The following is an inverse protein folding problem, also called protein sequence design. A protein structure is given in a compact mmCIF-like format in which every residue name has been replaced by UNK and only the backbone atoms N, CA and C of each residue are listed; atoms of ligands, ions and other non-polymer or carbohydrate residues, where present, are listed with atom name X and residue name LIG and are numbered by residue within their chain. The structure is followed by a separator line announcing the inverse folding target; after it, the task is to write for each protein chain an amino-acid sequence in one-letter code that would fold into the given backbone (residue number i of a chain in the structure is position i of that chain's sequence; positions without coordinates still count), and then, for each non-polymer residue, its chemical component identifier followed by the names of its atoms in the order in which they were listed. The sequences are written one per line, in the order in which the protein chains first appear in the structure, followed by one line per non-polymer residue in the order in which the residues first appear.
data_IF_008042837959
#
_entry.id   IF_008042837959
#
_cell.length_a   1.000
_cell.length_b   1.000
_cell.length_c   1.000
_cell.angle_alpha   90.00
_cell.angle_beta   90.00
_cell.angle_gamma   90.00
#
_symmetry.space_group_name_H-M   'P 1'
#
loop_
_entity.id
_entity.type
_entity.pdbx_description
1 polymer ?
#
# COMPACT_ATOMS: atom_id res chain seq x y z
N UNK A 1 1.63 -7.51 18.79
CA UNK A 1 1.19 -7.86 17.51
C UNK A 1 2.09 -7.15 16.62
N UNK A 2 2.93 -7.27 15.71
CA UNK A 2 3.51 -6.40 14.96
C UNK A 2 3.00 -5.14 13.81
N UNK A 3 3.70 -4.73 13.29
CA UNK A 3 3.37 -3.50 12.02
C UNK A 3 3.14 -4.77 11.26
N UNK A 4 2.29 -4.56 10.41
CA UNK A 4 1.86 -5.27 8.59
C UNK A 4 2.32 -4.05 7.59
N UNK A 5 3.34 -4.47 6.92
CA UNK A 5 3.26 -3.71 5.74
C UNK A 5 2.58 -4.69 4.77
N UNK A 6 1.81 -3.94 3.39
CA UNK A 6 1.38 -4.57 2.84
C UNK A 6 1.67 -3.40 1.47
N UNK A 7 2.26 -4.81 0.71
CA UNK A 7 2.41 -3.97 -1.31
C UNK A 7 1.47 -4.27 -1.84
N UNK A 8 0.93 -3.18 -2.89
CA UNK A 8 -0.26 -2.94 -3.46
C UNK A 8 0.33 -2.87 -5.03
N UNK A 9 -0.10 -3.50 -5.48
CA UNK A 9 0.03 -3.82 -7.32
C UNK A 9 -1.09 -2.93 -7.94
N UNK A 10 -0.77 -1.54 -8.80
CA UNK A 10 -1.95 -1.35 -9.64
C UNK A 10 -2.70 -0.61 -8.28
N UNK A 11 -1.99 0.12 -7.66
CA UNK A 11 -2.89 0.99 -6.48
C UNK A 11 -4.07 2.24 -6.89
N UNK A 12 -3.80 2.05 -8.35
CA UNK A 12 -4.85 3.37 -8.80
C UNK A 12 -5.43 2.97 -9.48
N UNK A 13 -5.83 1.47 -9.96
CA UNK A 13 -6.82 1.01 -11.08
C UNK A 13 -8.19 1.09 -9.48
N UNK A 14 -9.68 0.75 -10.68
CA UNK A 14 -10.53 0.70 -9.58
C UNK A 14 -10.99 -0.64 -8.06
N UNK A 15 -9.83 -1.24 -8.47
CA UNK A 15 -9.49 -2.93 -7.03
C UNK A 15 -8.93 -2.10 -6.26
N UNK A 16 -7.62 -1.67 -6.74
CA UNK A 16 -6.45 -1.67 -6.15
C UNK A 16 -6.47 0.05 -5.46
N UNK A 17 -7.15 0.87 -5.75
CA UNK A 17 -7.56 2.35 -4.66
C UNK A 17 -8.61 1.84 -4.00
N UNK A 18 -9.46 1.85 -4.05
CA UNK A 18 -10.35 0.81 -2.90
C UNK A 18 -9.57 -0.17 -1.67
N UNK A 19 -8.73 -1.14 -2.53
CA UNK A 19 -7.56 -1.76 -1.24
C UNK A 19 -6.99 -0.79 -0.77
N UNK A 20 -6.18 0.27 -1.08
CA UNK A 20 -5.83 1.33 -0.41
C UNK A 20 -6.62 2.16 0.73
N UNK A 21 -7.68 2.68 -0.02
CA UNK A 21 -8.68 3.11 0.90
C UNK A 21 -9.14 2.45 2.20
N UNK A 22 -9.38 1.14 1.81
CA UNK A 22 -9.76 0.65 2.99
C UNK A 22 -8.83 -0.15 4.14
N UNK A 23 -7.71 0.22 3.75
CA UNK A 23 -6.57 -0.44 4.52
C UNK A 23 -6.13 0.80 5.45
N UNK A 24 -5.59 1.98 5.18
CA UNK A 24 -5.43 3.12 5.20
C UNK A 24 -6.41 3.43 5.88
N UNK A 25 -8.07 2.93 5.98
CA UNK A 25 -9.04 3.77 6.60
C UNK A 25 -9.34 2.41 7.92
N UNK A 26 -8.59 1.19 7.78
CA UNK A 26 -8.23 0.09 8.94
C UNK A 26 -7.81 0.35 9.69
N UNK A 27 -6.27 0.92 9.32
CA UNK A 27 -5.09 1.47 10.54
C UNK A 27 -5.98 2.83 11.04
N UNK A 28 -6.60 3.60 10.73
CA UNK A 28 -7.52 4.85 11.65
C UNK A 28 -8.12 4.01 12.28
N UNK A 29 -9.03 3.11 12.24
CA UNK A 29 -10.08 2.64 13.34
C UNK A 29 -9.05 2.00 13.94
N UNK A 30 -8.46 0.96 14.03
CA UNK A 30 -7.64 0.31 14.80
C UNK A 30 -7.13 1.41 15.80
N UNK A 31 -6.73 2.80 15.51
CA UNK A 31 -6.25 3.06 16.61
C UNK A 31 -7.08 3.97 16.91
N UNK A 32 -8.38 4.29 16.53
CA UNK A 32 -9.82 5.42 17.23
C UNK A 32 -10.22 3.98 17.96
N UNK A 33 -10.27 2.35 18.08
CA UNK A 33 -11.21 1.93 18.83
C UNK A 33 -10.57 1.56 20.09
N UNK A 34 -9.33 2.12 20.50
CA UNK A 34 -9.18 2.81 21.44
C UNK A 34 -9.07 3.21 22.43
N UNK A 35 -9.99 3.58 22.69
CA UNK A 35 -10.72 5.19 23.30
C UNK A 35 -9.78 4.58 24.91
N UNK A 36 -8.90 5.39 24.88
CA UNK A 36 -8.36 5.96 26.06
C UNK A 36 -6.86 6.33 25.98
N UNK A 37 -6.84 7.71 26.47
CA UNK A 37 -5.93 9.09 26.33
C UNK A 37 -4.44 9.04 26.45
N UNK A 38 -4.40 7.26 26.39
CA UNK A 38 -2.72 6.34 26.81
C UNK A 38 -3.07 5.12 26.47
N UNK A 39 -3.37 4.98 25.09
CA UNK A 39 -3.18 3.37 24.67
C UNK A 39 -1.67 2.71 24.25
N UNK A 40 -0.91 2.66 25.60
CA UNK A 40 0.18 1.66 25.08
C UNK A 40 0.87 0.95 24.33
N UNK A 41 0.39 0.89 23.56
CA UNK A 41 0.97 -0.26 22.38
C UNK A 41 1.48 0.26 21.42
N UNK A 42 2.64 1.02 21.63
CA UNK A 42 2.82 2.07 20.67
C UNK A 42 3.40 1.01 19.14
N UNK A 43 2.93 -0.21 19.08
CA UNK A 43 3.61 -1.28 17.94
C UNK A 43 2.58 -2.16 16.78
N UNK A 44 1.03 -1.70 17.25
CA UNK A 44 -0.07 -2.04 15.93
C UNK A 44 -0.07 -1.17 14.87
N UNK A 45 0.19 -1.39 13.89
CA UNK A 45 0.25 -0.06 12.40
C UNK A 45 0.13 -1.28 11.47
N UNK A 46 -0.67 -0.76 10.38
CA UNK A 46 -0.94 -1.15 8.93
C UNK A 46 0.55 0.01 8.24
N UNK A 47 0.96 -0.32 7.23
CA UNK A 47 1.73 0.47 6.21
C UNK A 47 1.44 -0.24 4.66
N UNK A 48 1.01 0.81 4.00
CA UNK A 48 0.67 0.54 2.83
C UNK A 48 1.67 1.38 1.72
N UNK A 49 1.88 0.42 1.25
CA UNK A 49 3.41 0.87 0.11
C UNK A 49 2.38 0.34 -1.29
N UNK A 50 1.65 1.41 -2.60
CA UNK A 50 1.16 1.31 -3.13
C UNK A 50 1.76 2.24 -4.34
N UNK A 51 1.49 0.75 -5.78
CA UNK A 51 2.36 1.41 -6.48
C UNK A 51 1.37 2.27 -7.62
N UNK A 52 1.88 3.38 -8.54
CA UNK A 52 1.06 3.98 -9.79
C UNK A 52 2.44 3.77 -10.96
N UNK A 53 1.82 3.94 -12.39
CA UNK A 53 2.77 3.92 -13.50
C UNK A 53 2.55 5.47 -14.01
N UNK A 54 1.21 5.89 -14.10
CA UNK A 54 1.42 7.31 -14.96
C UNK A 54 1.41 8.45 -14.34
N UNK A 55 0.24 8.52 -13.55
CA UNK A 55 0.01 9.67 -12.54
C UNK A 55 -0.21 9.37 -10.88
N UNK A 56 0.73 10.46 -10.27
CA UNK A 56 0.68 10.49 -9.01
C UNK A 56 -0.62 10.58 -8.11
N UNK A 57 -1.20 10.06 -7.42
CA UNK A 57 -2.86 10.11 -6.90
C UNK A 57 -2.59 11.01 -6.24
N UNK A 58 -3.75 12.00 -6.11
CA UNK A 58 -4.24 13.24 -5.14
C UNK A 58 -4.44 12.28 -4.21
N UNK A 59 -4.01 11.52 -3.59
CA UNK A 59 -4.70 10.75 -2.20
C UNK A 59 -3.14 10.62 -1.02
N UNK A 60 -3.59 11.14 -0.25
CA UNK A 60 -2.66 11.08 0.83
C UNK A 60 -3.07 10.67 2.46
N UNK A 61 -2.25 9.66 2.91
CA UNK A 61 -2.32 9.19 4.54
C UNK A 61 -1.14 9.22 4.91
N UNK A 62 -0.83 8.97 6.25
CA UNK A 62 0.36 8.83 7.42
C UNK A 62 1.13 7.61 7.20
N UNK A 63 -0.27 6.57 6.73
CA UNK A 63 0.90 5.30 6.33
C UNK A 63 0.59 4.52 4.97
N UNK A 64 0.47 5.86 3.85
CA UNK A 64 0.48 5.52 2.79
C UNK A 64 1.84 6.23 2.23
N UNK A 65 2.15 4.93 1.43
CA UNK A 65 3.62 5.66 0.67
C UNK A 65 3.42 4.69 -1.12
N UNK A 66 3.15 5.97 -1.74
CA UNK A 66 2.85 5.55 -3.49
C UNK A 66 4.48 5.84 -4.23
N UNK A 67 4.39 4.53 -4.75
CA UNK A 67 5.89 4.20 -5.39
C UNK A 67 5.56 4.30 -6.87
N UNK A 68 6.26 4.93 -7.81
CA UNK A 68 6.02 4.92 -9.33
C UNK A 68 6.32 3.66 -9.82
N UNK A 69 5.60 2.71 -10.40
CA UNK A 69 6.00 1.31 -10.99
C UNK A 69 5.23 1.17 -12.45
N UNK A 70 6.08 0.61 -13.28
CA UNK A 70 5.83 -0.11 -14.04
C UNK A 70 5.70 -1.88 -14.06
N UNK A 71 4.82 -2.66 -14.13
CA UNK A 71 4.40 -4.21 -13.56
C UNK A 71 5.30 -5.12 -14.65
N UNK A 72 5.24 -4.54 -15.61
CA UNK A 72 5.80 -4.78 -16.92
C UNK A 72 7.08 -4.68 -17.03
N UNK A 73 8.25 -3.91 -16.61
CA UNK A 73 9.38 -3.22 -17.00
C UNK A 73 9.95 -4.08 -15.27
N UNK A 74 11.28 -4.98 -15.44
CA UNK A 74 11.79 -5.35 -14.21
C UNK A 74 13.34 -4.45 -13.47
N UNK A 75 13.08 -3.45 -14.54
CA UNK A 75 14.04 -2.37 -13.58
C UNK A 75 13.27 -1.30 -12.77
N UNK A 76 11.97 -1.46 -13.14
CA UNK A 76 11.42 -0.48 -12.53
C UNK A 76 10.83 -1.47 -11.32
N UNK A 77 10.42 -2.72 -11.44
CA UNK A 77 9.94 -3.00 -10.44
C UNK A 77 11.06 -3.24 -9.11
N UNK A 78 12.50 -3.65 -9.85
CA UNK A 78 13.62 -3.57 -9.09
C UNK A 78 13.56 -1.86 -8.04
N UNK A 79 13.43 -1.09 -8.99
CA UNK A 79 13.69 0.30 -8.53
C UNK A 79 12.51 0.44 -7.04
N UNK A 80 11.65 -0.15 -7.25
CA UNK A 80 10.31 -0.36 -6.31
C UNK A 80 10.71 -0.99 -5.39
N UNK A 81 10.96 -1.88 -5.30
CA UNK A 81 11.79 -2.78 -4.22
C UNK A 81 12.82 -2.36 -3.43
N UNK A 82 13.26 -1.84 -4.15
CA UNK A 82 14.72 -1.12 -3.38
C UNK A 82 14.32 0.17 -2.29
N UNK A 83 13.30 0.94 -2.80
CA UNK A 83 12.43 1.92 -2.34
C UNK A 83 12.14 1.55 -1.53
N UNK A 84 10.84 0.28 -1.46
CA UNK A 84 10.31 -1.00 -0.36
C UNK A 84 11.83 -0.83 1.16
N UNK A 85 12.49 -1.41 0.67
CA UNK A 85 13.81 -1.90 1.34
C UNK A 85 14.15 -0.67 2.33
N UNK A 86 14.12 0.94 1.80
CA UNK A 86 14.73 1.80 2.47
C UNK A 86 13.38 1.56 4.01
N UNK A 87 12.80 1.17 3.68
CA UNK A 87 11.27 1.82 4.47
C UNK A 87 10.90 0.61 5.15
N UNK A 88 11.19 -0.50 5.16
CA UNK A 88 11.03 -2.16 5.73
C UNK A 88 11.88 -2.90 5.28
N UNK A 89 12.11 -3.72 6.17
CA UNK A 89 12.98 -4.98 6.08
C UNK A 89 12.01 -6.31 5.39
N UNK A 90 10.77 -6.36 5.83
CA UNK A 90 9.68 -7.34 5.21
C UNK A 90 8.42 -6.94 4.65
N UNK A 91 7.64 -7.81 4.05
CA UNK A 91 6.87 -7.05 3.49
C UNK A 91 5.22 -8.41 3.82
N UNK A 92 4.54 -8.03 4.14
CA UNK A 92 3.70 -9.07 4.91
C UNK A 92 2.45 -9.78 3.97
N UNK A 93 2.32 -9.45 2.79
CA UNK A 93 0.98 -9.16 2.31
C UNK A 93 1.38 -8.69 0.31
N UNK A 94 1.57 -8.92 -0.74
CA UNK A 94 1.62 -8.67 -1.74
C UNK A 94 0.15 -8.86 -2.57
N UNK A 95 -0.25 -7.84 -2.92
CA UNK A 95 -1.70 -7.95 -3.73
C UNK A 95 -2.14 -7.42 -4.93
N UNK A 96 -1.88 -7.94 -5.87
CA UNK A 96 -1.51 -7.81 -7.46
C UNK A 96 -3.09 -7.31 -7.92
N UNK A 97 -3.39 -6.08 -8.15
CA UNK A 97 -4.11 -5.52 -8.88
C UNK A 97 -4.18 -5.20 -10.32
N UNK A 98 -2.84 -5.00 -10.85
CA UNK A 98 -2.90 -4.63 -12.17
C UNK A 98 -3.46 -5.58 -12.69
N UNK A 99 -3.56 -5.42 -14.04
CA UNK A 99 -4.50 -6.34 -14.98
C UNK A 99 -5.19 -5.80 -15.97
N UNK A 100 -5.49 -6.50 -16.98
CA UNK A 100 -5.59 -5.42 -18.13
C UNK A 100 -7.12 -6.70 -18.57
N UNK A 101 -8.67 -6.46 -18.79
CA UNK A 101 -9.54 -7.48 -19.31
C UNK A 101 -9.25 -7.03 -21.29
N UNK A 102 -8.47 -8.45 -21.66
CA UNK A 102 -8.87 -8.18 -23.15
C UNK A 102 -10.28 -8.21 -23.86
N UNK A 103 -11.15 -7.54 -24.40
CA UNK A 103 -12.05 -7.90 -25.26
C UNK A 103 -11.56 -8.18 -26.29
N UNK A 104 -11.88 -9.39 -27.11
CA UNK A 104 -11.52 -8.88 -28.37
C UNK A 104 -11.80 -8.05 -29.30
N UNK A 105 -11.43 -7.58 -30.02
CA UNK A 105 -12.07 -6.84 -30.94
C UNK A 105 -12.22 -7.50 -32.19
#
# INVERSE_FOLDING_TARGET
MNTKNYFIIGGTGGIGKAMVEQLVQTATNEHASTGTHNSTNPNTGIRVFATYHKSVPDFEAENLYWIAMDICDEQSIKQAADTIKQQTTYIDWVINCAGLLHTKT
#
